data_IF_123945313103
#
_entry.id   IF_123945313103
#
_cell.length_a   1.000
_cell.length_b   1.000
_cell.length_c   1.000
_cell.angle_alpha   90.00
_cell.angle_beta   90.00
_cell.angle_gamma   90.00
#
_symmetry.space_group_name_H-M   'P 1'
#
loop_
_entity.id
_entity.type
_entity.pdbx_description
1 polymer ?
#
# COMPACT_ATOMS: atom_id res chain seq x y z
N UNK A 1 -8.74 -3.48 8.28
CA UNK A 1 -8.46 -2.18 9.34
C UNK A 1 -7.72 -2.66 10.63
N UNK A 2 -6.65 -2.21 11.18
CA UNK A 2 -5.85 -2.32 12.17
C UNK A 2 -5.34 -1.05 13.19
N UNK A 3 -6.91 -1.21 14.51
CA UNK A 3 -6.72 -0.03 15.16
C UNK A 3 -6.75 -0.01 16.67
N UNK A 4 -5.97 -1.47 16.71
CA UNK A 4 -5.69 -1.16 17.65
C UNK A 4 -4.10 -0.78 18.75
N UNK A 5 -3.11 -0.74 17.52
CA UNK A 5 -1.94 0.38 17.91
C UNK A 5 -2.18 1.15 16.35
N UNK A 6 -2.28 2.43 16.81
CA UNK A 6 -1.85 4.01 15.90
C UNK A 6 -1.42 4.02 15.10
N UNK A 7 -1.86 3.09 13.79
CA UNK A 7 -0.48 2.44 12.51
C UNK A 7 -0.43 3.75 11.84
N UNK A 8 -0.87 5.22 12.02
CA UNK A 8 -0.67 6.32 11.77
C UNK A 8 0.62 7.06 12.21
N UNK A 9 1.45 6.15 13.28
CA UNK A 9 2.56 6.77 13.83
C UNK A 9 3.82 6.76 12.91
N UNK A 10 3.59 5.91 11.80
CA UNK A 10 5.12 6.07 10.71
C UNK A 10 4.80 5.87 9.62
N UNK A 11 5.07 6.65 8.63
CA UNK A 11 4.27 6.26 7.35
C UNK A 11 5.66 6.47 6.55
N UNK A 12 5.31 5.44 5.63
CA UNK A 12 6.06 5.20 4.60
C UNK A 12 6.28 6.05 3.28
N UNK A 13 7.25 6.87 2.69
CA UNK A 13 7.26 7.43 1.50
C UNK A 13 7.26 5.94 -0.03
N UNK A 14 6.18 5.92 -0.35
CA UNK A 14 5.76 6.02 -1.76
C UNK A 14 6.33 6.51 -3.00
N UNK A 15 7.68 6.06 -4.05
CA UNK A 15 7.86 6.86 -4.92
C UNK A 15 7.32 6.13 -6.33
N UNK A 16 6.71 7.46 -7.07
CA UNK A 16 5.78 7.34 -8.35
C UNK A 16 5.61 8.70 -8.65
N UNK A 17 4.63 8.80 -9.83
CA UNK A 17 3.89 9.83 -10.32
C UNK A 17 3.63 11.02 -9.20
N UNK A 18 3.32 10.20 -8.51
CA UNK A 18 2.66 11.09 -7.05
C UNK A 18 3.21 10.48 -5.88
N UNK A 19 4.47 11.35 -5.05
CA UNK A 19 4.52 10.92 -3.84
C UNK A 19 3.29 10.98 -2.77
N UNK A 20 3.22 9.85 -2.08
CA UNK A 20 2.28 9.21 -1.60
C UNK A 20 2.99 8.90 -0.03
N UNK A 21 2.45 9.27 1.10
CA UNK A 21 3.07 8.87 2.52
C UNK A 21 2.17 7.88 2.90
N UNK A 22 1.89 6.72 3.65
CA UNK A 22 0.67 5.78 4.19
C UNK A 22 1.44 4.81 4.87
N UNK A 23 0.65 4.22 5.81
CA UNK A 23 0.98 3.38 6.61
C UNK A 23 1.44 2.36 6.39
N UNK A 24 2.69 1.51 6.75
CA UNK A 24 3.12 0.07 6.13
C UNK A 24 1.74 -0.65 5.10
N UNK A 25 0.44 -1.41 6.69
CA UNK A 25 0.07 -2.00 6.85
C UNK A 25 -1.05 -1.85 5.55
N UNK A 26 -1.00 -0.43 4.76
CA UNK A 26 -1.81 -0.11 3.68
C UNK A 26 -0.80 0.16 2.63
N UNK A 27 0.24 -0.36 2.21
CA UNK A 27 0.99 -0.59 1.28
C UNK A 27 1.44 -2.30 0.65
N UNK A 28 1.86 -2.35 -0.46
CA UNK A 28 2.31 -3.96 -1.06
C UNK A 28 3.59 -3.43 -1.34
N UNK A 29 4.30 -4.94 -1.21
CA UNK A 29 5.27 -4.89 -1.74
C UNK A 29 5.64 -5.34 -3.43
N UNK A 30 5.92 -4.87 -4.29
CA UNK A 30 6.31 -5.32 -5.39
C UNK A 30 6.96 -6.16 -5.57
N UNK A 31 7.24 -7.66 -5.57
CA UNK A 31 8.38 -8.43 -5.62
C UNK A 31 9.36 -8.51 -6.61
N UNK A 32 8.46 -8.24 -7.57
CA UNK A 32 9.08 -7.86 -9.34
C UNK A 32 10.26 -6.78 -9.28
N UNK A 33 9.70 -5.98 -8.41
CA UNK A 33 10.83 -4.11 -8.65
C UNK A 33 11.22 -4.22 -7.67
N UNK A 34 11.17 -4.55 -6.34
CA UNK A 34 11.65 -4.85 -5.14
C UNK A 34 11.36 -3.30 -4.35
N UNK A 35 10.23 -2.89 -4.82
CA UNK A 35 8.94 -1.75 -4.64
C UNK A 35 7.84 -1.37 -3.52
N UNK A 36 7.88 -0.73 -2.99
CA UNK A 36 6.76 -0.35 -2.13
C UNK A 36 5.78 0.62 -3.02
N UNK A 37 4.39 -0.23 -2.82
CA UNK A 37 3.42 0.48 -4.12
C UNK A 37 2.08 0.38 -2.98
N UNK A 38 1.02 1.92 -3.45
CA UNK A 38 0.16 2.14 -2.50
C UNK A 38 -0.96 1.97 -3.23
N UNK A 39 -1.96 1.42 -2.70
CA UNK A 39 -3.32 0.79 -3.12
C UNK A 39 -4.03 1.57 -4.22
N UNK A 40 -3.44 2.59 -4.18
CA UNK A 40 -3.54 3.31 -5.72
C UNK A 40 -3.37 3.35 -6.75
N UNK A 41 -2.18 3.09 -6.39
CA UNK A 41 -1.36 2.76 -7.48
C UNK A 41 -1.42 1.38 -8.64
N UNK A 42 -1.65 0.22 -7.57
CA UNK A 42 -2.45 -1.10 -8.62
C UNK A 42 -3.38 -1.28 -8.75
N UNK A 43 -3.79 -2.08 -10.36
CA UNK A 43 -5.11 -2.48 -10.74
C UNK A 43 -5.83 -3.37 -9.22
N UNK A 44 -7.41 -2.81 -9.96
CA UNK A 44 -7.70 -3.69 -8.52
C UNK A 44 -8.40 -4.64 -10.15
N UNK A 45 -8.22 -6.05 -9.50
CA UNK A 45 -9.06 -7.36 -10.25
C UNK A 45 -10.29 -7.52 -9.38
N UNK A 46 -11.37 -7.99 -9.81
CA UNK A 46 -12.35 -8.15 -9.14
C UNK A 46 -12.61 -9.77 -9.68
N UNK A 47 -12.07 -10.38 -8.41
CA UNK A 47 -12.29 -12.18 -8.75
C UNK A 47 -13.78 -12.14 -8.10
N UNK A 48 -14.64 -12.81 -8.31
CA UNK A 48 -15.59 -13.58 -8.59
C UNK A 48 -15.36 -15.01 -8.15
N UNK A 49 -15.62 -15.37 -6.37
CA UNK A 49 -15.63 -16.80 -6.19
C UNK A 49 -16.63 -17.54 -7.21
N UNK A 50 -16.42 -18.12 -8.07
CA UNK A 50 -17.25 -19.39 -8.06
C UNK A 50 -16.73 -20.49 -6.93
#
# INVERSE_FOLDING_TARGET
MASLLQSERVLYLVRGEKELRAPLPQLYFCRYCSELRSLECVSHEMCQLL
#
